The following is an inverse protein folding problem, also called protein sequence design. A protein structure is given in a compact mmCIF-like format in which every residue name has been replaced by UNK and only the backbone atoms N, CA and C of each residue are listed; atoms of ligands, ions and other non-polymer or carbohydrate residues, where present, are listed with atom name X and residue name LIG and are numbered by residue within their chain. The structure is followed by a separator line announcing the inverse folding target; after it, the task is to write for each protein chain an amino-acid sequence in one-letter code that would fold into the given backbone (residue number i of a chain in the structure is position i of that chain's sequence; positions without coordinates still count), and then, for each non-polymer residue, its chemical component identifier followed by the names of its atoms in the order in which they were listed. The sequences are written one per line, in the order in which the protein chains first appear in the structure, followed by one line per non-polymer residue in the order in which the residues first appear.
data_IF_480588875187
#
_entry.id   IF_480588875187
#
_cell.length_a   1.000
_cell.length_b   1.000
_cell.length_c   1.000
_cell.angle_alpha   90.00
_cell.angle_beta   90.00
_cell.angle_gamma   90.00
#
_symmetry.space_group_name_H-M   'P 1'
#
loop_
_entity.id
_entity.type
_entity.pdbx_description
1 polymer ?
#
# COMPACT_ATOMS: atom_id res chain seq x y z
N UNK A 1 14.45 -9.87 21.75
CA UNK A 1 13.18 -9.19 22.44
C UNK A 1 12.55 -9.88 23.74
N UNK A 2 12.04 -8.86 24.61
CA UNK A 2 11.29 -9.29 25.52
C UNK A 2 9.57 -9.20 24.57
N UNK A 3 8.67 -9.74 25.68
CA UNK A 3 7.48 -9.94 24.82
C UNK A 3 6.82 -8.57 24.99
N UNK A 4 6.75 -7.62 25.28
CA UNK A 4 6.60 -6.01 25.41
C UNK A 4 7.07 -5.88 24.19
N UNK A 5 8.25 -5.95 23.80
CA UNK A 5 9.05 -5.63 22.70
C UNK A 5 8.48 -6.13 21.30
N UNK A 6 8.23 -7.62 21.22
CA UNK A 6 7.41 -7.83 20.08
C UNK A 6 6.41 -7.55 19.69
N UNK A 7 5.77 -7.37 21.04
CA UNK A 7 4.01 -6.84 20.90
C UNK A 7 3.76 -5.36 20.14
N UNK A 8 5.04 -4.85 20.98
CA UNK A 8 5.16 -3.29 20.38
C UNK A 8 5.61 -3.31 19.03
N UNK A 9 6.39 -4.20 18.53
CA UNK A 9 6.62 -4.06 17.40
C UNK A 9 5.31 -4.81 16.07
N UNK A 10 4.37 -4.90 16.63
CA UNK A 10 3.06 -5.79 16.26
C UNK A 10 1.90 -4.49 15.72
N UNK A 11 2.39 -3.33 16.53
CA UNK A 11 1.39 -1.98 16.77
C UNK A 11 1.79 -0.58 16.14
N UNK A 12 1.24 -0.14 15.79
CA UNK A 12 1.86 1.41 15.55
C UNK A 12 2.43 1.97 16.53
N UNK A 13 3.48 3.00 16.84
CA UNK A 13 3.81 3.90 17.70
C UNK A 13 3.13 5.23 18.68
N UNK A 14 2.14 4.58 17.88
CA UNK A 14 0.71 6.21 17.99
C UNK A 14 -0.26 5.65 18.86
N UNK A 15 -1.22 5.85 19.99
CA UNK A 15 -2.17 4.95 20.54
C UNK A 15 -2.76 5.97 19.31
N UNK A 16 -3.77 4.72 19.38
CA UNK A 16 -5.15 4.97 17.99
C UNK A 16 -6.14 6.45 18.56
N UNK A 17 -6.60 6.70 19.25
CA UNK A 17 -7.32 7.90 18.98
C UNK A 17 -6.77 8.92 19.04
N UNK A 18 -5.78 8.79 19.58
CA UNK A 18 -4.44 10.48 19.59
C UNK A 18 -3.83 10.04 17.92
N UNK A 19 -3.45 8.90 17.41
CA UNK A 19 -3.47 8.44 15.74
C UNK A 19 -4.58 8.97 15.10
N UNK A 20 -5.73 9.32 15.29
CA UNK A 20 -6.71 9.47 14.38
C UNK A 20 -6.53 10.97 14.36
N UNK A 21 -6.85 11.88 15.79
CA UNK A 21 -6.85 13.28 15.69
C UNK A 21 -5.69 13.74 14.90
N UNK A 22 -4.29 13.00 15.28
CA UNK A 22 -2.99 13.89 14.61
C UNK A 22 -3.66 13.67 12.73
N UNK A 23 -3.83 12.50 12.29
CA UNK A 23 -4.34 12.29 11.28
C UNK A 23 -5.52 13.61 10.65
N UNK A 24 -6.31 13.38 11.11
CA UNK A 24 -7.36 14.30 10.58
C UNK A 24 -7.25 15.68 10.78
N UNK A 25 -6.24 16.49 11.60
CA UNK A 25 -5.83 18.01 11.95
C UNK A 25 -4.01 18.01 11.23
N UNK A 26 -4.13 17.24 10.48
CA UNK A 26 -2.90 17.88 9.34
C UNK A 26 -1.13 17.03 9.84
N UNK A 27 -1.53 16.13 10.85
CA UNK A 27 -0.36 15.48 11.49
C UNK A 27 0.05 14.33 9.83
N UNK A 28 -1.12 14.05 9.24
CA UNK A 28 -0.94 13.26 8.00
C UNK A 28 0.06 13.53 6.79
N UNK A 29 0.48 14.80 6.76
CA UNK A 29 1.34 15.69 5.76
C UNK A 29 1.97 16.13 6.38
N UNK A 30 2.36 15.94 7.38
CA UNK A 30 3.51 16.56 7.93
C UNK A 30 4.57 15.99 8.42
N UNK A 31 4.65 14.47 8.81
CA UNK A 31 5.62 13.70 9.28
C UNK A 31 5.62 12.60 8.34
N UNK A 32 6.68 11.10 8.48
CA UNK A 32 6.46 9.87 8.46
C UNK A 32 5.20 9.58 9.76
N UNK A 33 4.67 8.48 9.82
CA UNK A 33 4.35 7.36 10.90
C UNK A 33 5.12 6.50 11.73
N UNK A 34 5.66 6.56 12.82
CA UNK A 34 6.62 5.83 13.48
C UNK A 34 5.98 4.41 14.28
N UNK A 35 6.95 3.07 13.99
CA UNK A 35 6.39 2.00 14.47
C UNK A 35 7.74 0.94 14.62
N UNK A 36 7.72 0.01 15.48
CA UNK A 36 8.37 -0.81 15.92
C UNK A 36 9.74 -0.51 16.18
N UNK A 37 9.92 0.32 17.13
CA UNK A 37 11.50 1.22 17.88
C UNK A 37 11.39 0.09 18.89
N UNK A 38 12.85 -0.17 18.88
CA UNK A 38 13.13 -0.64 20.21
C UNK A 38 15.44 -0.30 20.62
N UNK A 39 14.80 0.07 21.41
CA UNK A 39 15.89 1.66 21.22
C UNK A 39 17.10 0.63 22.31
N UNK A 40 16.89 -0.42 23.10
CA UNK A 40 17.39 -1.08 23.73
C UNK A 40 18.37 -2.04 23.08
N UNK A 41 17.98 -2.74 21.57
CA UNK A 41 18.25 -3.61 20.36
C UNK A 41 19.31 -2.75 19.59
N UNK A 42 18.99 -1.40 19.63
CA UNK A 42 19.46 0.00 18.31
C UNK A 42 18.83 -0.20 17.74
N UNK A 43 17.60 -1.00 17.67
CA UNK A 43 16.31 -1.07 15.94
C UNK A 43 15.68 0.16 16.18
N UNK A 44 15.83 0.66 15.02
CA UNK A 44 15.29 2.15 14.50
C UNK A 44 13.70 2.20 14.44
N UNK A 45 13.26 1.08 14.33
CA UNK A 45 11.43 1.13 13.94
C UNK A 45 11.78 1.82 12.29
N UNK A 46 10.41 1.56 11.87
CA UNK A 46 10.25 1.93 10.55
C UNK A 46 9.17 3.31 10.39
N UNK A 47 9.31 4.24 8.99
CA UNK A 47 8.86 5.30 9.45
C UNK A 47 8.13 5.30 7.95
N UNK A 48 6.60 4.69 8.25
CA UNK A 48 5.75 4.84 6.98
C UNK A 48 5.22 5.98 6.55
N UNK A 49 5.21 6.38 5.03
CA UNK A 49 4.79 7.51 4.17
C UNK A 49 3.47 6.87 3.39
N UNK A 50 2.35 7.16 2.96
CA UNK A 50 1.68 6.76 1.68
C UNK A 50 2.24 8.13 0.67
N UNK A 51 1.89 7.95 -1.08
CA UNK A 51 1.40 6.57 -1.41
C UNK A 51 0.76 6.89 -2.74
N UNK A 52 0.15 6.30 -3.44
CA UNK A 52 -0.35 5.95 -5.04
C UNK A 52 0.47 7.00 -5.78
N UNK A 53 0.23 8.09 -5.56
CA UNK A 53 0.87 9.50 -6.55
C UNK A 53 2.42 10.14 -5.77
N UNK A 54 2.72 9.41 -5.28
CA UNK A 54 4.38 10.14 -4.34
C UNK A 54 3.79 10.17 -3.44
N UNK A 55 4.98 10.97 -2.74
CA UNK A 55 4.77 11.22 -1.21
C UNK A 55 4.13 12.15 -0.36
N UNK A 56 3.35 12.19 0.49
CA UNK A 56 2.24 13.05 1.21
C UNK A 56 2.21 14.03 1.94
N UNK A 57 3.98 13.85 2.48
CA UNK A 57 4.74 14.34 3.32
C UNK A 57 5.26 15.94 2.70
N UNK A 58 5.21 17.21 3.36
CA UNK A 58 5.51 18.71 2.77
C UNK A 58 5.37 18.56 1.46
N UNK A 59 6.09 19.27 1.03
CA UNK A 59 6.19 19.93 -0.61
C UNK A 59 6.86 18.63 -1.43
N UNK A 60 5.96 18.19 -2.33
CA UNK A 60 6.73 16.77 -2.89
C UNK A 60 6.23 16.31 -4.38
N UNK A 61 6.73 16.25 -5.60
CA UNK A 61 6.31 15.69 -6.58
C UNK A 61 5.00 15.30 -6.71
N UNK A 62 4.06 15.79 -7.19
CA UNK A 62 2.50 15.38 -7.31
C UNK A 62 2.83 14.14 -8.60
N UNK A 63 2.86 13.24 -8.57
CA UNK A 63 2.48 12.42 -9.85
C UNK A 63 1.15 12.05 -10.39
N UNK A 64 1.26 11.96 -11.91
CA UNK A 64 0.13 11.26 -12.40
C UNK A 64 -0.95 9.93 -11.65
N UNK A 65 -2.02 10.53 -11.20
CA UNK A 65 -2.60 9.38 -11.04
C UNK A 65 -2.12 7.63 -11.47
N UNK A 66 -2.18 6.19 -10.72
CA UNK A 66 -1.60 5.37 -11.01
C UNK A 66 -2.34 4.96 -12.40
N UNK A 67 -3.81 4.95 -12.44
CA UNK A 67 -4.58 4.91 -13.86
C UNK A 67 -4.28 5.68 -15.22
N UNK A 68 -3.74 6.51 -14.77
CA UNK A 68 -2.99 7.51 -15.80
C UNK A 68 -1.65 6.59 -16.30
N UNK A 69 -0.93 6.91 -15.17
CA UNK A 69 0.42 5.84 -15.73
C UNK A 69 0.59 4.52 -16.02
N UNK A 70 -0.80 3.80 -16.15
CA UNK A 70 -1.19 2.54 -16.41
C UNK A 70 -1.38 3.14 -17.89
N UNK A 71 -2.25 4.19 -17.86
CA UNK A 71 -2.86 3.79 -19.99
C UNK A 71 -1.82 4.20 -20.15
N UNK A 72 -0.49 4.04 -19.79
CA UNK A 72 1.19 4.40 -20.56
C UNK A 72 1.15 2.49 -21.26
N UNK A 73 0.93 2.08 -20.42
CA UNK A 73 1.70 0.42 -20.70
C UNK A 73 2.98 0.51 -20.53
N UNK A 74 4.02 1.33 -20.05
CA UNK A 74 5.10 1.42 -19.93
C UNK A 74 5.48 0.60 -18.88
N UNK A 75 6.00 -0.28 -18.56
CA UNK A 75 6.25 -0.91 -16.88
C UNK A 75 8.04 -0.43 -17.05
N UNK A 76 8.44 0.10 -18.26
CA UNK A 76 10.31 0.68 -17.28
C UNK A 76 10.03 2.22 -17.01
N UNK A 77 8.92 2.95 -17.48
CA UNK A 77 8.52 4.24 -16.87
C UNK A 77 7.94 4.19 -15.81
N UNK A 78 7.29 3.38 -15.27
CA UNK A 78 7.10 2.83 -13.79
C UNK A 78 8.16 2.71 -13.00
N UNK A 79 8.41 1.67 -13.11
CA UNK A 79 10.35 1.56 -12.85
C UNK A 79 10.81 3.24 -12.39
N UNK A 80 10.93 3.76 -13.25
CA UNK A 80 11.43 5.56 -12.87
C UNK A 80 10.39 6.24 -12.39
N UNK A 81 9.54 6.32 -12.17
CA UNK A 81 8.43 6.22 -11.45
C UNK A 81 9.03 5.80 -9.79
N UNK A 82 8.87 5.01 -9.82
CA UNK A 82 9.05 4.32 -8.70
C UNK A 82 10.28 4.96 -7.53
N UNK A 83 11.60 4.54 -8.43
CA UNK A 83 12.94 5.54 -8.33
C UNK A 83 12.66 6.85 -7.59
N UNK A 84 11.93 7.72 -8.66
CA UNK A 84 11.95 8.83 -8.15
C UNK A 84 11.39 9.05 -6.89
N UNK A 85 9.97 8.44 -6.68
CA UNK A 85 9.38 8.24 -5.47
C UNK A 85 10.27 7.94 -4.13
N UNK A 86 11.17 7.07 -4.54
CA UNK A 86 11.61 6.37 -3.27
C UNK A 86 12.55 7.01 -2.62
N UNK A 87 12.97 7.98 -4.24
CA UNK A 87 14.83 8.88 -3.50
C UNK A 87 13.88 10.01 -2.56
N UNK A 88 12.31 10.67 -2.99
CA UNK A 88 11.73 11.58 -2.10
C UNK A 88 11.68 11.14 -0.93
N UNK A 89 10.89 9.66 -0.99
CA UNK A 89 10.33 9.32 0.87
C UNK A 89 12.29 9.37 1.32
N UNK A 90 13.00 8.52 1.25
CA UNK A 90 14.29 8.43 1.45
C UNK A 90 14.84 9.98 1.74
N UNK A 91 14.64 10.58 1.05
CA UNK A 91 15.02 12.40 1.92
C UNK A 91 14.34 12.74 3.00
N UNK A 92 13.07 12.31 2.95
CA UNK A 92 12.46 12.75 4.21
C UNK A 92 12.30 11.87 5.56
N UNK A 93 13.43 10.87 5.55
CA UNK A 93 13.32 9.73 6.27
C UNK A 93 12.09 8.90 6.37
N UNK A 94 11.65 8.51 5.29
CA UNK A 94 10.11 7.61 5.95
C UNK A 94 11.00 6.25 5.09
N UNK A 95 10.94 5.13 5.06
CA UNK A 95 11.47 3.74 4.75
C UNK A 95 10.12 2.76 4.52
N UNK A 96 9.39 3.01 5.16
CA UNK A 96 8.13 2.01 4.60
C UNK A 96 7.17 2.93 3.58
N UNK A 97 6.78 2.12 2.80
CA UNK A 97 5.77 3.24 1.61
C UNK A 97 4.52 2.91 1.28
N UNK A 98 3.42 3.29 1.71
CA UNK A 98 2.01 3.03 1.53
C UNK A 98 1.89 3.32 -0.13
N UNK A 99 1.88 2.54 -1.05
CA UNK A 99 2.19 3.15 -2.71
C UNK A 99 1.45 2.28 -3.76
N UNK A 100 1.64 1.06 -3.20
CA UNK A 100 1.31 -0.01 -4.63
C UNK A 100 0.13 -0.75 -4.06
N UNK A 101 -1.11 0.20 -4.64
CA UNK A 101 -2.58 0.23 -4.83
C UNK A 101 -3.01 -0.88 -5.89
N UNK A 102 -3.13 -2.00 -6.10
CA UNK A 102 -3.81 -2.92 -7.09
C UNK A 102 -4.76 -3.26 -7.02
N UNK A 103 -5.68 -3.10 -6.47
CA UNK A 103 -7.30 -3.59 -5.93
C UNK A 103 -7.60 -3.63 -7.82
N UNK A 104 -8.18 -4.39 -8.29
CA UNK A 104 -9.12 -4.31 -9.83
C UNK A 104 -9.91 -3.10 -10.09
N UNK A 105 -10.07 -2.24 -10.88
CA UNK A 105 -11.33 -1.65 -11.35
C UNK A 105 -12.52 -2.79 -11.62
N UNK A 106 -13.60 -3.60 -10.51
CA UNK A 106 -14.41 -3.79 -10.80
C UNK A 106 -16.02 -3.50 -11.89
N UNK A 107 -15.80 -1.87 -10.86
CA UNK A 107 -16.66 -1.55 -11.27
C UNK A 107 -16.00 0.31 -11.48
N UNK A 108 -16.77 1.10 -12.00
CA UNK A 108 -16.35 2.10 -12.72
C UNK A 108 -16.13 3.41 -11.45
N UNK A 109 -17.38 2.87 -11.02
CA UNK A 109 -18.17 3.83 -9.61
C UNK A 109 -17.26 3.69 -8.48
N UNK A 110 -16.19 3.00 -8.30
CA UNK A 110 -14.94 2.94 -7.54
C UNK A 110 -14.44 4.24 -6.57
N UNK A 111 -14.52 4.66 -5.56
CA UNK A 111 -14.05 6.08 -5.40
C UNK A 111 -12.40 6.30 -5.35
N UNK A 112 -11.86 5.09 -5.62
CA UNK A 112 -10.67 5.02 -5.41
C UNK A 112 -9.75 4.23 -6.95
N UNK A 113 -10.82 4.25 -7.70
CA UNK A 113 -10.44 4.03 -8.95
C UNK A 113 -9.37 4.85 -9.56
N UNK A 114 -8.88 5.52 -9.42
CA UNK A 114 -7.59 6.34 -10.14
C UNK A 114 -5.94 6.18 -9.39
N UNK A 115 -6.41 5.52 -7.81
CA UNK A 115 -5.00 4.94 -7.31
C UNK A 115 -4.71 3.04 -8.28
N UNK A 116 -5.48 2.76 -9.07
CA UNK A 116 -4.84 1.36 -9.58
C UNK A 116 -4.53 1.19 -10.82
N UNK A 117 -4.06 0.20 -11.61
CA UNK A 117 -4.01 0.85 -12.95
C UNK A 117 -4.91 0.23 -14.11
N UNK A 118 -6.16 0.05 -13.44
CA UNK A 118 -7.03 -0.68 -14.53
C UNK A 118 -7.85 -2.08 -14.14
N UNK A 119 -8.62 -2.35 -14.78
CA UNK A 119 -9.43 -3.87 -14.55
C UNK A 119 -8.90 -5.04 -14.80
N UNK A 120 -7.24 -5.03 -15.35
CA UNK A 120 -6.79 -6.35 -16.42
C UNK A 120 -6.19 -7.15 -15.26
N UNK A 121 -6.07 -8.21 -14.51
CA UNK A 121 -4.77 -8.83 -13.75
C UNK A 121 -3.41 -8.60 -13.91
N UNK A 122 -3.48 -9.02 -15.26
CA UNK A 122 -2.30 -8.75 -15.91
C UNK A 122 -1.17 -7.29 -15.74
N UNK A 123 -2.29 -6.48 -16.78
CA UNK A 123 -1.60 -4.95 -16.37
C UNK A 123 -1.07 -4.85 -15.29
N UNK A 124 -2.44 -5.04 -14.24
CA UNK A 124 -2.34 -4.50 -12.90
C UNK A 124 -0.65 -4.68 -12.11
N UNK A 125 -0.63 -6.30 -12.09
CA UNK A 125 0.65 -7.12 -11.67
C UNK A 125 1.67 -6.52 -12.35
N UNK A 126 1.89 -6.53 -13.52
CA UNK A 126 3.20 -6.17 -14.57
C UNK A 126 3.55 -4.42 -13.71
N UNK A 127 2.66 -3.47 -13.57
CA UNK A 127 2.49 -2.02 -13.20
C UNK A 127 2.84 -2.18 -11.89
N UNK A 128 2.03 -2.89 -11.07
CA UNK A 128 2.43 -2.88 -9.39
C UNK A 128 3.53 -3.11 -9.36
N UNK A 129 4.56 -4.31 -10.43
CA UNK A 129 5.75 -5.35 -9.52
C UNK A 129 7.07 -4.29 -10.08
N UNK A 130 6.41 -2.98 -11.44
CA UNK A 130 7.75 -1.91 -11.73
C UNK A 130 7.76 -0.98 -11.12
N UNK A 131 6.52 -0.16 -10.27
CA UNK A 131 6.62 0.04 -9.32
C UNK A 131 7.49 0.06 -8.06
N UNK A 132 6.80 -1.56 -7.68
CA UNK A 132 7.96 -1.81 -6.33
C UNK A 132 9.23 -1.98 -7.17
N UNK A 133 9.32 -2.59 -7.87
CA UNK A 133 11.17 -2.82 -7.90
C UNK A 133 11.80 -1.13 -8.68
N UNK A 134 11.49 -0.09 -8.48
CA UNK A 134 11.52 1.34 -8.67
C UNK A 134 11.54 1.54 -7.36
N UNK A 135 10.31 1.86 -6.27
CA UNK A 135 11.02 2.12 -4.92
C UNK A 135 11.82 1.21 -4.09
N UNK A 136 11.81 -0.23 -4.27
CA UNK A 136 12.41 -0.85 -3.07
C UNK A 136 14.13 -0.79 -3.44
N UNK A 137 14.33 0.25 -4.16
CA UNK A 137 15.93 0.70 -4.47
C UNK A 137 16.02 1.64 -2.91
N UNK A 138 14.97 1.99 -2.30
CA UNK A 138 15.71 3.52 -1.53
C UNK A 138 14.37 2.56 -0.51
N UNK A 139 13.49 2.32 -0.56
CA UNK A 139 12.30 2.11 0.72
C UNK A 139 11.61 0.80 0.76
N UNK A 140 11.22 0.35 1.90
CA UNK A 140 10.01 -1.01 1.63
C UNK A 140 8.76 -0.55 1.22
N UNK A 141 8.98 -0.97 0.18
CA UNK A 141 7.30 -1.08 -0.60
C UNK A 141 6.06 -1.41 0.44
N UNK A 142 4.88 -1.23 0.06
CA UNK A 142 3.63 -2.06 0.79
C UNK A 142 2.77 -2.16 -0.75
N UNK A 143 2.43 -3.61 -1.20
CA UNK A 143 1.16 -4.06 -1.47
C UNK A 143 0.10 -3.83 -1.20
N UNK A 144 -0.91 -2.69 -1.65
CA UNK A 144 -2.41 -3.16 -0.65
C UNK A 144 -3.83 -2.68 -2.33
N UNK A 145 -4.75 -3.25 -1.47
CA UNK A 145 -5.37 -3.26 -0.20
C UNK A 145 -5.47 -5.14 -0.45
N UNK A 146 -4.88 -5.85 0.16
CA UNK A 146 -5.10 -7.54 0.27
C UNK A 146 -6.26 -7.58 0.98
N UNK A 147 -7.57 -8.07 0.17
CA UNK A 147 -7.80 -8.43 -1.30
C UNK A 147 -9.51 -7.66 -1.49
N UNK A 148 -9.64 -7.96 -2.49
CA UNK A 148 -11.39 -7.16 -3.10
C UNK A 148 -11.50 -6.23 -2.58
N UNK A 149 -11.04 -5.12 -2.42
CA UNK A 149 -11.46 -3.98 -1.51
C UNK A 149 -11.53 -2.70 -3.16
N UNK A 150 -12.25 -2.75 -3.66
CA UNK A 150 -13.06 -2.50 -4.78
C UNK A 150 -14.37 -1.21 -4.59
N UNK A 151 -14.39 -1.48 -3.41
CA UNK A 151 -15.95 -0.36 -3.31
C UNK A 151 -15.53 0.30 -2.00
N UNK A 152 -15.82 1.60 -1.87
CA UNK A 152 -15.76 2.89 -1.02
C UNK A 152 -16.91 2.47 0.09
N UNK A 153 -18.28 2.55 -0.37
CA UNK A 153 -19.04 2.91 0.69
C UNK A 153 -19.57 2.07 1.39
N UNK A 154 -19.02 0.76 1.32
CA UNK A 154 -19.54 -0.58 2.38
C UNK A 154 -17.91 -1.10 2.75
N UNK A 155 -16.87 -0.64 2.45
CA UNK A 155 -15.35 -1.02 2.84
C UNK A 155 -15.13 -1.61 3.79
N UNK A 156 -16.30 -1.07 5.05
CA UNK A 156 -15.62 -0.97 7.00
C UNK A 156 -16.61 -2.20 7.01
N UNK A 157 -17.86 -3.06 6.13
CA UNK A 157 -18.57 -4.26 6.84
C UNK A 157 -19.18 -4.81 5.28
N UNK A 158 -19.08 -4.75 4.31
CA UNK A 158 -19.13 -5.65 3.26
C UNK A 158 -18.31 -6.83 3.16
N UNK A 159 -18.95 -8.42 3.63
CA UNK A 159 -18.33 -9.45 3.06
C UNK A 159 -18.57 -9.39 1.66
N UNK A 160 -17.22 -9.46 0.69
CA UNK A 160 -17.29 -10.15 -0.44
C UNK A 160 -17.22 -11.64 -0.67
N UNK A 161 -18.40 -11.98 -1.60
CA UNK A 161 -18.74 -13.60 -1.92
C UNK A 161 -18.05 -13.50 -3.20
N UNK A 162 -16.88 -14.46 -2.87
CA UNK A 162 -16.07 -14.82 -4.66
C UNK A 162 -15.78 -16.14 -4.52
N UNK A 163 -16.18 -17.08 -5.12
CA UNK A 163 -15.76 -18.52 -6.04
C UNK A 163 -14.54 -18.50 -5.63
N UNK A 164 -14.01 -19.73 -5.90
CA UNK A 164 -12.21 -20.04 -5.67
C UNK A 164 -11.98 -19.86 -7.14
N UNK A 165 -12.16 -20.07 -8.12
CA UNK A 165 -11.90 -19.99 -9.34
C UNK A 165 -11.51 -18.24 -9.88
N UNK A 166 -12.73 -17.53 -9.13
CA UNK A 166 -12.73 -16.27 -10.17
C UNK A 166 -11.76 -15.32 -8.75
N UNK A 167 -11.24 -16.19 -7.47
CA UNK A 167 -10.56 -15.54 -6.86
C UNK A 167 -9.00 -15.50 -6.99
N UNK A 168 -9.11 -16.75 -7.47
CA UNK A 168 -7.18 -17.64 -8.09
C UNK A 168 -7.07 -16.88 -9.57
N UNK A 169 -7.83 -17.23 -10.34
CA UNK A 169 -7.91 -16.43 -11.61
C UNK A 169 -8.01 -14.82 -11.89
N UNK A 170 -8.33 -14.19 -11.40
CA UNK A 170 -8.49 -12.58 -11.25
C UNK A 170 -8.36 -11.76 -10.31
N UNK A 171 -8.68 -12.12 -8.78
CA UNK A 171 -8.25 -11.24 -8.11
C UNK A 171 -7.43 -11.51 -7.23
N UNK A 172 -6.32 -12.39 -7.41
CA UNK A 172 -5.13 -12.42 -6.57
C UNK A 172 -3.96 -12.53 -7.72
N UNK A 173 -4.09 -12.86 -9.11
CA UNK A 173 -2.94 -12.93 -9.75
C UNK A 173 -1.85 -11.97 -9.61
N UNK A 174 -2.41 -10.62 -9.56
CA UNK A 174 -1.39 -9.57 -9.28
C UNK A 174 -0.86 -9.30 -8.71
N UNK A 175 -1.88 -9.76 -7.23
CA UNK A 175 -1.06 -9.68 -5.75
C UNK A 175 0.19 -10.93 -6.10
N UNK A 176 -0.10 -12.31 -6.48
CA UNK A 176 1.18 -12.76 -6.81
C UNK A 176 2.25 -12.52 -7.16
N UNK A 177 2.04 -12.27 -8.40
CA UNK A 177 3.19 -11.26 -9.46
C UNK A 177 3.81 -10.34 -8.87
N UNK A 178 3.49 -9.78 -7.90
CA UNK A 178 4.10 -8.68 -7.05
C UNK A 178 4.79 -8.77 -5.46
N UNK A 179 4.40 -10.24 -5.55
CA UNK A 179 5.13 -10.56 -4.55
C UNK A 179 5.72 -11.52 -4.57
N UNK A 180 5.74 -12.25 -5.81
CA UNK A 180 6.80 -12.99 -6.58
C UNK A 180 8.22 -12.01 -7.26
N UNK A 181 7.84 -10.71 -7.37
CA UNK A 181 8.90 -9.58 -7.50
C UNK A 181 9.59 -9.19 -6.29
N UNK A 182 9.10 -9.51 -5.23
CA UNK A 182 10.16 -9.55 -3.47
C UNK A 182 9.52 -8.23 -2.72
N UNK A 183 7.87 -7.99 -3.38
CA UNK A 183 7.41 -6.30 -2.39
C UNK A 183 7.89 -6.77 -0.98
N UNK A 184 8.28 -6.24 -0.17
CA UNK A 184 8.57 -5.60 1.10
C UNK A 184 7.29 -6.10 2.42
N UNK A 185 6.64 -5.38 2.19
CA UNK A 185 4.97 -5.52 2.92
C UNK A 185 4.01 -5.62 2.22
N UNK A 186 2.79 -6.23 2.65
CA UNK A 186 1.65 -6.32 2.71
C UNK A 186 0.05 -6.38 3.02
N UNK A 187 -0.46 -4.68 3.23
CA UNK A 187 -1.51 -4.16 3.67
C UNK A 187 -2.62 -5.21 3.37
N UNK A 188 -3.54 -5.64 4.42
CA UNK A 188 -5.07 -6.09 4.17
C UNK A 188 -5.94 -5.11 3.86
N UNK A 189 -6.75 -5.57 3.54
CA UNK A 189 -8.08 -5.06 2.86
C UNK A 189 -9.25 -4.60 4.18
N UNK A 190 -9.77 -3.72 4.68
CA UNK A 190 -10.86 -3.37 5.48
C UNK A 190 -12.05 -4.65 5.36
N UNK A 191 -12.31 -4.91 4.30
CA UNK A 191 -13.54 -5.88 4.00
C UNK A 191 -13.33 -6.99 4.38
N UNK A 192 -14.28 -7.96 4.34
CA UNK A 192 -14.15 -9.71 4.70
C UNK A 192 -14.34 -9.72 3.12
N UNK A 193 -13.90 -11.15 3.10
CA UNK A 193 -14.08 -11.99 1.96
C UNK A 193 -14.68 -13.54 2.18
N UNK A 194 -15.49 -13.81 1.89
CA UNK A 194 -15.87 -15.26 1.84
C UNK A 194 -15.80 -15.79 3.90
N UNK A 195 -16.57 -14.58 4.21
CA UNK A 195 -17.11 -14.56 5.80
C UNK A 195 -15.94 -14.12 6.70
N UNK A 196 -14.50 -14.08 5.93
CA UNK A 196 -13.96 -13.32 7.29
C UNK A 196 -12.75 -12.14 6.97
N UNK A 197 -12.94 -11.32 7.65
CA UNK A 197 -12.06 -10.00 8.15
C UNK A 197 -10.78 -10.55 7.21
N UNK A 198 -10.38 -9.24 6.00
CA UNK A 198 -8.88 -9.85 5.52
C UNK A 198 -7.84 -9.61 6.90
N UNK A 199 -8.07 -8.95 7.51
CA UNK A 199 -6.70 -8.80 8.60
C UNK A 199 -6.77 -9.67 9.37
N UNK A 200 -7.71 -10.97 9.49
CA UNK A 200 -7.77 -12.25 10.10
C UNK A 200 -8.07 -13.28 9.69
N UNK A 201 -8.04 -13.25 8.19
CA UNK A 201 -7.96 -14.36 6.93
C UNK A 201 -6.85 -15.12 6.65
#
# INVERSE_FOLDING_TARGET
MTLDEKVHCLDGGVPFWVGIKDITTGGYHSRPFRAAKVERLGIPGFHFSDGPRGLVVGEATAFPVSMARGATFDPELEVRVGDAIGKELRAIGADLYGGICVNLLRHPAWGRAQETYGEDPHHVGEMGASLTRGAQRHVMATLKHFALNSMENARFGVDVKVDERALHEVYLPHFKRIVDEGVACVMTAYNSVNGEWCSQN
#
